data_IF_042626128673
#
_entry.id   IF_042626128673
#
_cell.length_a   1.000
_cell.length_b   1.000
_cell.length_c   1.000
_cell.angle_alpha   90.00
_cell.angle_beta   90.00
_cell.angle_gamma   90.00
#
_symmetry.space_group_name_H-M   'P 1'
#
loop_
_entity.id
_entity.type
_entity.pdbx_description
1 polymer ?
#
# COMPACT_ATOMS: atom_id res chain seq x y z
N UNK A 1 46.31 -40.48 -21.11
CA UNK A 1 45.04 -40.20 -21.70
C UNK A 1 44.00 -39.68 -20.04
N UNK A 2 44.25 -38.26 -19.73
CA UNK A 2 43.53 -38.53 -18.90
C UNK A 2 42.07 -37.72 -19.22
N UNK A 3 41.19 -37.98 -18.63
CA UNK A 3 39.63 -37.98 -18.35
C UNK A 3 39.52 -36.41 -17.44
N UNK A 4 39.61 -35.58 -18.20
CA UNK A 4 38.45 -34.47 -17.58
C UNK A 4 37.42 -34.72 -17.79
N UNK A 5 36.44 -34.83 -16.70
CA UNK A 5 35.12 -34.84 -16.15
C UNK A 5 34.84 -33.16 -15.72
N UNK A 6 34.28 -32.36 -16.70
CA UNK A 6 33.84 -31.35 -16.61
C UNK A 6 32.26 -31.27 -15.62
N UNK A 7 32.16 -31.39 -14.54
CA UNK A 7 30.91 -30.84 -14.19
C UNK A 7 30.36 -29.87 -14.19
N UNK A 8 29.11 -29.50 -14.93
CA UNK A 8 28.51 -28.31 -15.37
C UNK A 8 27.75 -28.39 -14.74
N UNK A 9 27.63 -27.50 -13.78
CA UNK A 9 26.60 -26.79 -12.53
C UNK A 9 25.82 -25.85 -13.41
N UNK A 10 24.66 -26.86 -13.50
CA UNK A 10 23.29 -25.84 -13.78
C UNK A 10 23.17 -24.61 -12.61
N UNK A 11 23.52 -23.14 -12.73
CA UNK A 11 23.18 -22.35 -12.14
C UNK A 11 21.72 -21.95 -12.49
N UNK A 12 20.67 -22.72 -12.16
CA UNK A 12 19.61 -21.94 -12.39
C UNK A 12 19.25 -20.55 -12.00
N UNK A 13 19.61 -19.72 -13.21
CA UNK A 13 19.05 -18.71 -12.32
C UNK A 13 17.43 -18.31 -12.36
N UNK A 14 16.95 -18.32 -11.35
CA UNK A 14 15.94 -18.11 -10.47
C UNK A 14 15.70 -16.52 -11.85
N UNK A 15 14.92 -16.71 -12.61
CA UNK A 15 14.25 -15.32 -13.44
C UNK A 15 13.47 -14.17 -11.82
N UNK A 16 13.67 -13.06 -11.88
CA UNK A 16 13.67 -12.33 -10.83
C UNK A 16 12.31 -11.90 -11.38
N UNK A 17 11.19 -12.40 -10.46
CA UNK A 17 9.93 -12.28 -10.51
C UNK A 17 9.81 -10.56 -10.25
N UNK A 18 9.31 -9.95 -11.88
CA UNK A 18 9.53 -8.18 -12.16
C UNK A 18 7.96 -7.98 -11.38
N UNK A 19 7.51 -6.70 -10.87
CA UNK A 19 7.12 -6.31 -10.72
C UNK A 19 5.14 -6.11 -11.71
N UNK A 20 4.19 -6.58 -11.51
CA UNK A 20 3.43 -6.57 -12.29
C UNK A 20 2.74 -5.74 -13.30
N UNK A 21 1.91 -5.52 -14.20
CA UNK A 21 1.77 -4.44 -15.51
C UNK A 21 0.77 -4.09 -14.86
N UNK A 22 0.59 -2.56 -15.51
CA UNK A 22 -0.08 -1.61 -14.49
C UNK A 22 1.11 -0.08 -13.90
N UNK A 23 0.38 0.85 -13.35
CA UNK A 23 0.71 1.66 -12.97
C UNK A 23 0.15 1.73 -11.38
N UNK A 24 0.64 2.47 -10.36
CA UNK A 24 -0.28 1.84 -8.90
C UNK A 24 0.98 2.38 -7.89
N UNK A 25 0.18 2.65 -6.65
CA UNK A 25 0.96 2.99 -5.85
C UNK A 25 1.09 2.68 -4.52
N UNK A 26 1.93 1.66 -3.78
CA UNK A 26 2.31 1.21 -2.37
C UNK A 26 3.08 1.89 -1.26
N UNK A 27 2.30 1.91 0.16
CA UNK A 27 2.83 2.81 0.96
C UNK A 27 4.22 2.35 1.11
N UNK A 28 5.14 3.20 1.40
CA UNK A 28 6.96 3.45 1.59
C UNK A 28 7.18 2.22 2.85
N UNK A 29 7.61 1.93 2.69
CA UNK A 29 9.10 1.12 3.92
C UNK A 29 9.67 2.35 4.46
N UNK A 30 10.07 1.59 5.40
CA UNK A 30 11.70 2.31 6.29
C UNK A 30 12.67 1.74 5.02
N UNK A 31 12.60 0.78 4.71
CA UNK A 31 14.04 -0.05 3.92
C UNK A 31 13.63 0.89 2.44
N UNK A 32 12.99 2.07 2.14
CA UNK A 32 12.71 2.28 0.86
C UNK A 32 12.33 1.72 -0.07
N UNK A 33 11.84 2.53 -1.47
CA UNK A 33 10.89 2.51 -2.49
C UNK A 33 11.99 0.53 -3.08
N UNK A 34 11.32 0.24 -4.24
CA UNK A 34 11.82 -0.68 -5.61
C UNK A 34 12.96 0.09 -6.20
N UNK A 35 13.55 -0.38 -6.97
CA UNK A 35 14.69 0.25 -7.93
C UNK A 35 13.74 1.43 -8.76
N UNK A 36 13.97 2.11 -9.00
CA UNK A 36 12.68 2.96 -10.20
C UNK A 36 11.35 3.10 -9.75
N UNK A 37 10.54 3.26 -8.99
CA UNK A 37 9.81 3.83 -8.46
C UNK A 37 9.74 5.06 -7.93
N UNK A 38 8.95 5.95 -7.94
CA UNK A 38 9.16 7.51 -7.61
C UNK A 38 9.00 7.66 -6.15
N UNK A 39 9.01 8.52 -5.57
CA UNK A 39 8.38 8.66 -4.47
C UNK A 39 7.62 9.93 -4.37
N UNK A 40 6.56 9.95 -3.19
CA UNK A 40 5.25 11.26 -2.75
C UNK A 40 5.34 11.06 -1.34
N UNK A 41 4.83 11.55 -0.95
CA UNK A 41 3.77 11.95 0.54
C UNK A 41 2.60 12.93 0.54
N UNK A 42 1.90 12.84 1.31
CA UNK A 42 0.84 13.35 1.82
C UNK A 42 1.29 13.64 3.13
N UNK A 43 0.80 14.87 3.50
CA UNK A 43 0.27 15.36 4.98
C UNK A 43 -0.58 15.34 5.48
N UNK A 44 -1.34 14.84 6.21
CA UNK A 44 -2.91 15.08 6.82
C UNK A 44 -3.07 15.40 8.33
N UNK A 45 -3.61 16.69 8.05
CA UNK A 45 -3.45 17.96 9.33
C UNK A 45 -5.33 16.94 9.82
N UNK A 46 -5.37 16.32 10.76
CA UNK A 46 -5.79 15.21 11.63
C UNK A 46 -6.32 16.51 12.66
N UNK A 47 -7.94 15.99 13.21
CA UNK A 47 -8.40 16.56 14.23
C UNK A 47 -7.23 17.71 15.54
N UNK A 48 -7.35 18.29 15.79
CA UNK A 48 -6.29 18.45 16.95
C UNK A 48 -6.77 18.63 18.81
N UNK A 49 -8.35 18.37 18.32
CA UNK A 49 -9.13 18.27 19.94
C UNK A 49 -9.48 16.49 20.21
N UNK A 50 -8.78 16.39 21.66
CA UNK A 50 -9.28 14.41 22.04
C UNK A 50 -8.77 13.54 20.75
N UNK A 51 -7.70 14.14 20.24
CA UNK A 51 -7.41 13.03 18.88
C UNK A 51 -6.75 11.80 18.64
N UNK A 52 -6.92 10.64 18.36
CA UNK A 52 -6.96 9.41 18.58
C UNK A 52 -6.47 8.86 17.33
N UNK A 53 -5.31 9.56 16.62
CA UNK A 53 -4.40 8.80 15.88
C UNK A 53 -3.60 8.31 16.68
N UNK A 54 -2.90 6.96 16.07
CA UNK A 54 -2.26 6.18 15.99
C UNK A 54 -1.66 4.41 14.81
N UNK A 55 -0.38 4.44 15.37
CA UNK A 55 -0.15 3.42 14.47
C UNK A 55 0.08 1.96 14.94
N UNK A 56 -0.56 0.75 14.98
CA UNK A 56 -0.24 -0.03 15.08
C UNK A 56 0.84 -1.37 14.25
N UNK A 57 1.68 -1.46 15.08
CA UNK A 57 2.19 -1.63 16.79
C UNK A 57 2.65 0.37 16.77
N UNK A 58 3.01 0.75 17.83
CA UNK A 58 2.95 1.86 18.18
C UNK A 58 4.68 2.29 18.10
N UNK A 59 5.40 1.17 18.48
CA UNK A 59 6.66 0.47 18.32
C UNK A 59 7.19 -0.44 17.31
N UNK A 60 7.71 -0.08 16.27
CA UNK A 60 8.38 -1.57 15.72
C UNK A 60 7.77 -0.93 14.26
N UNK A 61 6.31 -0.20 13.43
CA UNK A 61 5.57 -0.40 12.37
C UNK A 61 6.90 -0.24 11.64
N UNK A 62 6.48 -0.59 10.27
CA UNK A 62 7.92 -0.32 9.13
C UNK A 62 7.45 0.58 8.03
N UNK A 63 6.03 1.60 8.38
CA UNK A 63 5.86 3.05 7.89
C UNK A 63 6.83 3.54 7.98
N UNK A 64 7.26 4.42 6.03
CA UNK A 64 8.18 6.02 6.31
C UNK A 64 7.31 6.57 6.67
N UNK A 65 7.22 6.90 7.76
CA UNK A 65 5.98 8.08 8.13
C UNK A 65 6.36 8.18 9.69
N UNK A 66 5.26 9.46 9.95
CA UNK A 66 4.70 9.89 11.32
C UNK A 66 3.44 10.16 11.67
N UNK A 67 3.08 9.31 12.15
CA UNK A 67 1.63 8.79 13.20
C UNK A 67 1.32 9.66 14.71
N UNK A 68 1.59 11.03 14.42
CA UNK A 68 1.35 11.69 16.01
C UNK A 68 0.05 12.28 15.77
N UNK A 69 -0.04 13.43 16.31
CA UNK A 69 -1.10 14.48 16.07
C UNK A 69 -1.04 14.95 14.58
N UNK A 70 -0.18 15.08 13.58
CA UNK A 70 -0.64 14.91 12.26
C UNK A 70 -0.28 13.79 11.64
N UNK A 71 -1.27 13.46 10.28
CA UNK A 71 -0.33 11.92 9.73
C UNK A 71 0.17 12.13 8.99
N UNK A 72 1.96 11.74 8.38
CA UNK A 72 3.09 11.73 7.32
C UNK A 72 2.69 10.24 7.11
N UNK A 73 2.35 10.05 5.19
CA UNK A 73 2.47 8.94 4.87
C UNK A 73 3.07 8.71 3.63
N UNK A 74 3.72 8.34 3.13
CA UNK A 74 4.72 8.44 1.94
C UNK A 74 4.57 6.84 1.46
N UNK A 75 4.72 7.00 0.04
CA UNK A 75 4.30 6.54 -1.09
C UNK A 75 5.10 5.96 -2.06
N UNK A 76 5.70 4.60 -2.31
CA UNK A 76 6.39 4.27 -3.49
C UNK A 76 5.49 3.80 -4.70
N UNK A 77 5.50 4.65 -5.75
CA UNK A 77 4.29 4.50 -7.19
C UNK A 77 5.33 4.06 -8.56
N UNK A 78 4.61 2.97 -8.82
CA UNK A 78 5.12 2.93 -10.21
C UNK A 78 4.46 3.44 -11.36
N UNK A 79 4.97 4.14 -11.72
CA UNK A 79 4.85 4.99 -13.17
C UNK A 79 4.60 4.81 -14.69
N UNK A 80 5.21 3.40 -14.77
CA UNK A 80 5.88 2.87 -15.97
C UNK A 80 4.45 1.80 -15.89
N UNK A 81 3.68 1.74 -17.02
CA UNK A 81 2.82 0.38 -17.54
C UNK A 81 3.46 -0.73 -17.62
N UNK A 82 4.56 -1.21 -18.39
CA UNK A 82 5.38 -2.23 -18.43
C UNK A 82 5.43 -3.13 -17.07
N UNK A 83 5.48 -4.14 -16.72
CA UNK A 83 5.31 -5.01 -16.10
C UNK A 83 5.78 -6.54 -16.87
N UNK A 84 6.28 -7.91 -15.35
CA UNK A 84 5.65 -9.27 -15.21
C UNK A 84 4.84 -9.45 -15.80
N UNK A 85 3.98 -9.25 -16.18
CA UNK A 85 2.57 -9.88 -16.37
C UNK A 85 1.50 -9.35 -15.69
N UNK A 86 0.33 -10.29 -15.31
CA UNK A 86 -0.70 -9.24 -14.71
C UNK A 86 -0.29 -9.91 -13.47
N UNK A 87 -1.15 -8.94 -12.12
CA UNK A 87 -1.39 -8.84 -11.05
C UNK A 87 -1.98 -10.73 -10.82
N UNK A 88 -1.36 -11.44 -9.79
CA UNK A 88 -1.90 -12.51 -9.46
C UNK A 88 -2.93 -12.62 -8.41
N UNK A 89 -4.22 -13.46 -8.57
CA UNK A 89 -5.68 -14.13 -8.21
C UNK A 89 -5.16 -13.85 -6.70
N UNK A 90 -6.03 -12.90 -6.11
CA UNK A 90 -5.85 -13.00 -4.55
C UNK A 90 -7.04 -12.25 -3.87
N UNK A 91 -6.48 -12.03 -2.34
CA UNK A 91 -7.42 -10.50 -2.06
C UNK A 91 -6.61 -9.49 -0.88
N UNK A 92 -6.35 -9.01 -1.35
CA UNK A 92 -5.52 -7.32 -0.90
C UNK A 92 -5.78 -5.86 -2.09
N UNK A 93 -5.75 -4.92 -1.55
CA UNK A 93 -5.51 -3.95 -2.60
C UNK A 93 -4.40 -3.00 -2.58
N UNK A 94 -4.01 -2.18 -3.23
CA UNK A 94 -2.82 -1.00 -3.80
C UNK A 94 -3.90 0.05 -3.81
N UNK A 95 -3.13 1.12 -4.15
CA UNK A 95 -3.48 2.59 -3.91
C UNK A 95 -3.68 2.54 -5.56
N UNK A 96 -4.49 3.56 -5.84
CA UNK A 96 -4.91 3.57 -7.59
C UNK A 96 -3.48 4.61 -8.15
N UNK A 97 -3.34 4.72 -8.87
CA UNK A 97 -2.33 5.96 -9.80
C UNK A 97 -2.53 5.73 -11.16
N UNK A 98 -2.82 7.27 -11.73
CA UNK A 98 -2.44 6.89 -13.36
C UNK A 98 -4.26 6.88 -14.11
N UNK A 99 -5.15 7.21 -13.08
CA UNK A 99 -6.76 7.11 -13.20
C UNK A 99 -7.47 6.31 -13.54
N UNK A 100 -6.89 5.06 -13.27
CA UNK A 100 -7.57 3.46 -13.35
C UNK A 100 -6.89 2.65 -13.02
N UNK A 101 -7.42 1.30 -12.06
CA UNK A 101 -6.85 0.04 -11.96
C UNK A 101 -6.23 -0.43 -12.96
N UNK A 102 -5.19 -1.33 -12.60
CA UNK A 102 -4.70 -2.08 -13.30
C UNK A 102 -5.26 -3.10 -13.36
N UNK A 103 -5.40 -4.22 -15.18
CA UNK A 103 -6.18 -5.17 -15.18
C UNK A 103 -6.64 -6.32 -13.92
N UNK A 104 -7.77 -6.61 -14.03
CA UNK A 104 -8.36 -7.55 -12.81
C UNK A 104 -8.76 -6.96 -11.73
N UNK A 105 -8.59 -5.53 -11.66
CA UNK A 105 -9.14 -4.97 -9.90
C UNK A 105 -10.49 -4.19 -9.83
N UNK A 106 -10.88 -3.98 -9.27
CA UNK A 106 -12.24 -3.27 -8.95
C UNK A 106 -11.70 -2.07 -8.25
N UNK A 107 -12.49 -1.32 -8.46
CA UNK A 107 -12.15 0.44 -7.92
C UNK A 107 -13.13 0.56 -6.78
N UNK A 108 -12.46 1.90 -5.62
CA UNK A 108 -12.88 2.13 -4.62
C UNK A 108 -12.38 3.10 -4.10
N UNK A 109 -12.70 3.73 -3.09
CA UNK A 109 -12.40 4.88 -2.00
C UNK A 109 -12.10 4.88 -0.92
N UNK A 110 -11.51 5.69 0.25
CA UNK A 110 -11.95 6.07 1.10
C UNK A 110 -11.68 7.71 1.41
N UNK A 111 -12.60 8.06 2.02
CA UNK A 111 -13.01 9.74 2.12
C UNK A 111 -12.91 10.18 3.61
N UNK A 112 -12.08 10.90 4.36
CA UNK A 112 -11.55 11.36 5.14
C UNK A 112 -12.29 13.28 5.39
N UNK A 113 -13.36 13.56 6.10
CA UNK A 113 -13.59 14.68 6.31
C UNK A 113 -12.64 14.53 7.23
N UNK A 114 -11.53 15.34 7.26
CA UNK A 114 -10.57 16.12 7.97
C UNK A 114 -10.51 17.29 8.73
N UNK A 115 -9.61 17.97 9.62
CA UNK A 115 -10.08 18.98 10.39
C UNK A 115 -10.99 20.36 9.44
N UNK A 116 -11.81 20.73 9.86
CA UNK A 116 -12.11 22.37 9.09
C UNK A 116 -11.14 23.32 9.57
N UNK A 117 -11.09 23.29 10.81
CA UNK A 117 -10.01 24.56 11.11
C UNK A 117 -8.86 24.67 10.84
N UNK A 118 -8.12 25.63 10.44
CA UNK A 118 -6.06 26.07 10.09
C UNK A 118 -6.13 25.03 9.20
N UNK A 119 -6.78 24.35 8.53
CA UNK A 119 -6.15 22.92 7.57
C UNK A 119 -4.78 23.30 7.07
N UNK A 120 -4.05 22.23 7.42
CA UNK A 120 -2.85 22.72 6.38
C UNK A 120 -2.22 21.18 5.92
N UNK A 121 -3.49 20.74 5.27
CA UNK A 121 -3.39 19.36 4.74
C UNK A 121 -2.20 19.68 3.15
N UNK A 122 -1.48 18.81 3.14
CA UNK A 122 -0.41 19.16 1.77
C UNK A 122 0.09 17.53 1.10
N UNK A 123 0.85 18.01 -0.05
CA UNK A 123 1.25 16.37 -0.99
C UNK A 123 2.80 16.97 -1.65
N UNK A 124 3.19 16.50 -1.93
CA UNK A 124 4.59 16.53 -2.74
C UNK A 124 4.75 15.06 -3.56
N UNK A 125 5.50 15.47 -4.35
CA UNK A 125 6.30 14.03 -5.29
C UNK A 125 4.81 13.73 -6.00
N UNK A 126 5.34 11.91 -5.82
CA UNK A 126 4.44 10.99 -7.24
C UNK A 126 3.36 10.54 -5.43
N UNK A 127 2.08 10.13 -5.71
CA UNK A 127 1.13 10.21 -4.27
C UNK A 127 0.08 9.31 -5.20
N UNK A 128 -0.93 8.52 -4.87
CA UNK A 128 -1.98 7.76 -5.31
C UNK A 128 -3.00 8.94 -5.82
N UNK A 129 -3.59 8.08 -6.97
CA UNK A 129 -4.94 9.05 -7.11
C UNK A 129 -5.88 9.99 -5.88
N UNK A 130 -6.38 10.77 -5.86
CA UNK A 130 -7.29 11.39 -4.63
C UNK A 130 -7.73 12.76 -5.07
N UNK A 131 -8.32 12.93 -3.59
CA UNK A 131 -7.88 14.64 -2.99
C UNK A 131 -7.52 14.96 -1.84
N UNK A 132 -6.40 15.86 -2.10
CA UNK A 132 -5.94 16.31 -0.70
C UNK A 132 -5.74 17.45 -0.81
N UNK A 133 -6.93 18.31 -0.56
CA UNK A 133 -7.00 19.76 -0.20
C UNK A 133 -7.52 19.69 1.35
N UNK A 134 -8.83 20.14 1.45
CA UNK A 134 -9.37 20.30 2.49
C UNK A 134 -9.76 19.11 3.87
N UNK A 135 -9.89 18.23 2.65
CA UNK A 135 -10.42 16.92 3.01
C UNK A 135 -9.45 15.52 2.66
N UNK A 136 -9.27 14.83 2.34
CA UNK A 136 -8.66 13.40 2.26
C UNK A 136 -9.07 12.55 1.24
N UNK A 137 -9.24 12.22 -0.25
CA UNK A 137 -9.91 11.29 -0.67
C UNK A 137 -8.92 10.53 -1.04
N UNK A 138 -8.86 9.25 -1.48
CA UNK A 138 -8.08 8.17 -1.47
C UNK A 138 -8.39 6.83 -2.43
N UNK A 139 -8.14 6.50 -4.06
CA UNK A 139 -8.59 5.87 -4.47
C UNK A 139 -7.82 4.75 -4.61
N UNK A 140 -8.64 3.13 -4.32
CA UNK A 140 -7.60 2.05 -4.28
C UNK A 140 -8.36 1.28 -5.43
N UNK A 141 -7.52 -0.04 -5.56
CA UNK A 141 -7.90 -1.29 -6.28
C UNK A 141 -7.41 -2.63 -5.39
N UNK A 142 -8.62 -3.30 -5.15
CA UNK A 142 -8.60 -4.27 -5.00
C UNK A 142 -8.80 -5.33 -5.94
N UNK A 143 -8.21 -6.63 -5.39
CA UNK A 143 -8.59 -7.89 -6.06
C UNK A 143 -9.11 -9.07 -5.08
N UNK A 144 -10.59 -9.87 -5.49
CA UNK A 144 -11.14 -10.78 -4.29
C UNK A 144 -11.44 -12.02 -5.32
N UNK A 145 -10.01 -12.12 -6.17
CA UNK A 145 -10.82 -13.04 -7.41
C UNK A 145 -9.58 -14.06 -6.99
N UNK A 146 -9.62 -14.16 -5.78
CA UNK A 146 -8.39 -15.46 -4.80
C UNK A 146 -8.65 -15.70 -3.86
N UNK A 147 -8.02 -16.42 -3.02
CA UNK A 147 -7.59 -17.15 -1.32
C UNK A 147 -6.91 -16.11 -0.96
N UNK A 148 -6.58 -15.49 0.19
CA UNK A 148 -5.53 -14.95 0.75
C UNK A 148 -4.41 -16.13 1.34
N UNK A 149 -5.41 -17.34 1.24
CA UNK A 149 -4.33 -18.38 2.20
C UNK A 149 -3.41 -19.36 0.86
N UNK A 150 -3.33 -19.06 -0.68
CA UNK A 150 -2.82 -18.96 -1.34
C UNK A 150 -1.45 -18.32 -1.84
N UNK A 151 -0.55 -18.97 -1.76
CA UNK A 151 0.34 -18.27 -2.14
C UNK A 151 0.86 -17.43 -3.64
N UNK A 152 0.73 -16.11 -3.32
CA UNK A 152 1.01 -15.81 -5.05
C UNK A 152 2.37 -15.03 -4.79
N UNK A 153 3.03 -15.11 -5.99
CA UNK A 153 3.98 -14.43 -6.30
C UNK A 153 4.62 -12.87 -6.65
N UNK A 154 5.05 -12.21 -6.10
CA UNK A 154 5.94 -10.89 -6.26
C UNK A 154 6.99 -10.77 -6.00
N UNK A 155 7.49 -9.77 -6.36
CA UNK A 155 9.25 -9.43 -6.02
C UNK A 155 9.57 -9.65 -4.88
N UNK A 156 10.40 -9.99 -4.58
CA UNK A 156 11.03 -10.58 -2.86
C UNK A 156 11.81 -10.02 -2.42
N UNK A 157 12.78 -9.31 -3.18
CA UNK A 157 14.17 -8.39 -2.99
C UNK A 157 13.77 -7.38 -1.92
N UNK A 158 13.20 -7.03 -2.15
CA UNK A 158 12.63 -6.11 -0.87
C UNK A 158 10.91 -5.76 -0.15
N UNK A 159 10.97 -5.15 0.76
CA UNK A 159 9.93 -5.32 1.91
C UNK A 159 9.16 -4.38 1.19
N UNK A 160 7.52 -5.05 1.12
CA UNK A 160 6.73 -4.04 0.64
C UNK A 160 5.47 -4.15 1.01
N UNK A 161 4.57 -3.10 1.62
CA UNK A 161 3.55 -2.93 1.66
C UNK A 161 2.15 -3.36 0.48
N UNK A 162 1.26 -4.49 0.88
CA UNK A 162 0.10 -4.50 0.36
C UNK A 162 -1.11 -3.79 1.39
N UNK A 163 -2.30 -3.32 1.17
CA UNK A 163 -3.66 -3.45 1.78
C UNK A 163 -4.53 -4.33 1.76
N UNK A 164 -4.44 -4.26 3.11
CA UNK A 164 -5.38 -5.65 3.58
C UNK A 164 -6.66 -5.63 3.18
N UNK A 165 -7.76 -6.58 2.64
CA UNK A 165 -8.76 -6.04 1.78
C UNK A 165 -9.95 -7.00 2.67
N UNK A 166 -10.71 -8.10 2.46
CA UNK A 166 -11.60 -8.85 3.31
C UNK A 166 -11.46 -9.75 4.11
N UNK A 167 -9.83 -10.05 4.21
CA UNK A 167 -9.83 -11.72 4.68
C UNK A 167 -8.18 -11.11 5.73
N UNK A 168 -7.52 -12.28 6.16
CA UNK A 168 -6.57 -11.97 7.13
C UNK A 168 -5.14 -11.54 5.51
N UNK A 169 -4.03 -11.23 5.69
CA UNK A 169 -3.27 -10.78 4.61
C UNK A 169 -2.86 -11.90 4.11
N UNK A 170 -2.89 -11.56 2.47
CA UNK A 170 -2.54 -12.28 1.15
C UNK A 170 -1.02 -13.08 1.57
N UNK A 171 -0.96 -14.38 1.57
CA UNK A 171 0.69 -14.78 1.17
C UNK A 171 1.00 -14.57 0.38
N UNK A 172 2.44 -14.27 0.18
CA UNK A 172 3.27 -14.27 -0.38
C UNK A 172 4.39 -15.30 -0.57
N UNK A 173 4.85 -15.22 -1.67
CA UNK A 173 5.60 -16.87 -1.70
C UNK A 173 7.02 -15.94 -1.35
N UNK A 174 8.12 -16.44 -0.06
CA UNK A 174 9.12 -16.37 0.22
C UNK A 174 9.21 -15.16 1.38
N UNK A 175 8.04 -14.28 1.73
CA UNK A 175 8.11 -13.48 2.75
C UNK A 175 7.16 -13.88 3.88
N UNK A 176 7.75 -13.17 4.84
CA UNK A 176 6.95 -13.52 6.01
C UNK A 176 5.74 -11.69 6.48
N UNK A 177 4.63 -11.86 6.68
CA UNK A 177 3.62 -11.38 6.66
C UNK A 177 3.65 -10.61 7.96
N UNK A 178 3.76 -9.04 8.41
CA UNK A 178 2.47 -8.82 9.60
C UNK A 178 1.93 -7.43 9.48
N UNK A 179 0.80 -7.71 9.91
CA UNK A 179 -0.19 -7.02 9.97
C UNK A 179 0.30 -5.29 10.77
N UNK A 180 -0.19 -4.34 10.50
CA UNK A 180 -0.03 -3.11 10.70
C UNK A 180 -1.36 -2.23 10.30
N UNK A 181 -1.72 -1.06 11.53
CA UNK A 181 -2.73 -0.12 11.05
C UNK A 181 -2.48 1.21 11.51
N UNK A 182 -2.80 1.80 10.72
CA UNK A 182 -2.83 3.52 10.91
C UNK A 182 -4.32 4.02 11.23
N UNK A 183 -4.45 5.12 12.29
CA UNK A 183 -5.97 5.32 12.56
C UNK A 183 -5.47 6.98 12.37
N UNK A 184 -6.47 7.39 11.26
CA UNK A 184 -6.05 8.90 11.10
C UNK A 184 -7.80 9.50 11.69
N UNK A 185 -7.14 9.97 12.42
CA UNK A 185 -8.46 10.22 13.26
C UNK A 185 -9.11 12.01 12.33
N UNK A 186 -10.50 11.61 12.42
CA UNK A 186 -11.38 12.82 11.15
C UNK A 186 -12.04 14.10 12.13
N UNK A 187 -12.42 14.69 11.44
CA UNK A 187 -13.32 16.00 11.78
C UNK A 187 -14.42 15.38 13.14
N UNK A 188 -14.23 15.55 14.40
CA UNK A 188 -15.66 15.32 15.33
C UNK A 188 -16.84 15.74 15.12
N UNK A 189 -17.04 16.60 14.91
CA UNK A 189 -18.43 17.69 14.49
C UNK A 189 -18.58 17.63 13.09
N UNK A 190 -19.85 17.42 12.73
CA UNK A 190 -20.35 17.14 11.42
C UNK A 190 -19.63 16.05 10.69
N UNK A 191 -19.11 15.25 10.48
CA UNK A 191 -18.06 14.05 10.15
C UNK A 191 -19.09 13.76 9.31
N UNK A 192 -18.34 13.89 7.49
CA UNK A 192 -18.79 13.34 6.36
C UNK A 192 -18.35 12.45 5.72
N UNK A 193 -17.35 11.79 6.76
CA UNK A 193 -16.82 10.41 6.48
C UNK A 193 -17.00 9.46 5.61
N UNK A 194 -16.70 8.96 4.56
CA UNK A 194 -17.56 7.82 3.49
C UNK A 194 -16.29 7.00 2.77
N UNK A 195 -17.26 6.18 2.51
CA UNK A 195 -16.62 5.10 1.28
C UNK A 195 -17.50 4.50 0.48
N UNK A 196 -16.97 3.87 -0.29
CA UNK A 196 -17.66 3.13 -1.56
C UNK A 196 -16.64 2.39 -2.11
N UNK A 197 -17.07 1.38 -3.34
CA UNK A 197 -16.93 0.73 -4.13
C UNK A 197 -15.75 -0.41 -3.15
N UNK A 198 -14.59 -0.94 -3.75
CA UNK A 198 -13.84 -1.85 -3.19
C UNK A 198 -12.35 -1.04 -2.79
N UNK A 199 -12.43 -0.91 -1.23
CA UNK A 199 -11.21 -0.21 -0.59
C UNK A 199 -10.95 -1.26 0.38
N UNK A 200 -9.94 -1.05 1.09
CA UNK A 200 -8.68 -1.72 2.28
C UNK A 200 -10.02 -1.82 3.24
N UNK A 201 -9.45 -3.05 4.33
CA UNK A 201 -9.85 -2.91 5.28
C UNK A 201 -9.98 -2.09 6.54
N UNK A 202 -11.24 -1.93 7.24
CA UNK A 202 -11.14 -0.97 7.90
C UNK A 202 -12.17 -1.19 9.21
N UNK A 203 -11.91 -0.63 10.27
CA UNK A 203 -13.02 -1.11 11.46
C UNK A 203 -13.95 -0.16 11.94
N UNK A 204 -13.49 1.36 11.23
CA UNK A 204 -14.44 2.52 11.35
C UNK A 204 -14.06 3.02 9.99
N UNK A 205 -14.73 4.34 9.56
CA UNK A 205 -14.10 5.24 8.75
C UNK A 205 -12.54 5.23 9.14
N UNK A 206 -12.05 5.40 9.92
CA UNK A 206 -10.18 6.33 10.47
C UNK A 206 -9.19 5.21 10.18
N UNK A 207 -9.66 4.22 10.62
CA UNK A 207 -8.33 3.03 10.56
C UNK A 207 -8.24 2.35 9.07
N UNK A 208 -7.06 2.18 8.93
CA UNK A 208 -6.55 1.71 7.27
C UNK A 208 -5.89 0.48 7.81
N UNK A 209 -6.01 -1.12 7.25
CA UNK A 209 -5.34 -2.04 7.73
C UNK A 209 -4.38 -2.19 6.73
N UNK A 210 -3.23 -2.64 6.72
CA UNK A 210 -1.94 -3.13 6.09
C UNK A 210 -1.35 -4.15 6.36
N UNK A 211 -1.20 -4.97 5.51
CA UNK A 211 0.05 -6.03 5.29
C UNK A 211 1.54 -5.88 5.12
N UNK A 212 2.07 -5.51 5.72
CA UNK A 212 4.09 -5.68 5.46
C UNK A 212 4.78 -6.68 5.47
N UNK A 213 5.20 -6.92 4.24
CA UNK A 213 5.74 -8.00 3.77
C UNK A 213 7.41 -8.06 3.79
N UNK A 214 8.11 -8.86 4.44
CA UNK A 214 10.03 -8.72 4.16
C UNK A 214 9.86 -10.18 4.65
#
# INVERSE_FOLDING_TARGET
>A
MENIFILFLMIASACAVGWPSGRYSLPKPKTGCPPGWAEGGRYQDNEDSNNINSVTPSIGHHFFGTFGRNTNLYYCTKTTSSGSGSWPSGNYCIARYGGSCPSGFSTGFIYWDDEDNANANSKWGVFPDGVYDRNTKIYYCCKSDGSAYSYINLPTNKPFYLYKYTSTCQRVRGMTVTEESVKMDDEDDQNNSSDDGCHPSKSDTTKVDYCYYS
#
